data_IF_884167907549
#
_entry.id   IF_884167907549
#
_cell.length_a   1.000
_cell.length_b   1.000
_cell.length_c   1.000
_cell.angle_alpha   90.00
_cell.angle_beta   90.00
_cell.angle_gamma   90.00
#
_symmetry.space_group_name_H-M   'P 1'
#
loop_
_entity.id
_entity.type
_entity.pdbx_description
1 polymer ?
2 non-polymer ?
3 non-polymer ?
4 non-polymer ?
5 water ?
#
# COMPACT_ATOMS: atom_id res chain seq x y z
N UNK A 13 -25.25 10.67 2.33
CA UNK A 13 -24.32 9.92 1.40
C UNK A 13 -22.97 9.67 2.06
N UNK A 14 -22.68 8.36 2.36
CA UNK A 14 -21.52 7.99 3.17
C UNK A 14 -20.23 8.36 2.48
N UNK A 15 -19.17 8.54 3.27
CA UNK A 15 -17.88 8.83 2.73
C UNK A 15 -17.30 7.50 2.25
N UNK A 16 -16.96 7.44 0.99
CA UNK A 16 -16.36 6.25 0.42
C UNK A 16 -14.97 5.96 0.99
N UNK A 17 -14.67 4.69 1.20
CA UNK A 17 -13.31 4.26 1.51
C UNK A 17 -12.45 4.55 0.29
N UNK A 18 -11.16 4.68 0.51
CA UNK A 18 -10.22 4.96 -0.59
C UNK A 18 -8.92 4.33 -0.34
N UNK A 19 -8.31 3.79 -1.42
CA UNK A 19 -7.04 3.13 -1.33
C UNK A 19 -6.23 3.45 -2.57
N UNK A 20 -4.99 3.89 -2.36
CA UNK A 20 -4.06 4.27 -3.45
C UNK A 20 -2.91 3.31 -3.54
N UNK A 21 -2.71 2.77 -4.73
CA UNK A 21 -1.57 1.96 -5.04
C UNK A 21 -0.57 2.73 -5.89
N UNK A 22 0.66 2.77 -5.43
CA UNK A 22 1.72 3.50 -6.12
C UNK A 22 2.81 2.56 -6.62
N UNK A 23 2.84 2.30 -7.94
CA UNK A 23 3.89 1.46 -8.52
C UNK A 23 5.22 2.20 -8.55
N UNK A 24 6.28 1.46 -8.24
CA UNK A 24 7.65 1.88 -8.36
C UNK A 24 8.34 0.83 -9.27
N UNK A 25 8.88 1.25 -10.43
CA UNK A 25 9.45 0.30 -11.42
C UNK A 25 10.98 0.40 -11.34
N UNK A 26 11.62 -0.74 -11.09
CA UNK A 26 13.07 -0.81 -10.94
C UNK A 26 13.69 -1.61 -12.07
N UNK A 27 14.66 -1.00 -12.73
CA UNK A 27 15.41 -1.69 -13.71
C UNK A 27 16.55 -2.40 -12.96
N UNK A 28 16.48 -3.70 -12.90
CA UNK A 28 17.38 -4.53 -12.09
C UNK A 28 18.77 -4.56 -12.67
N UNK A 29 18.89 -4.23 -13.94
CA UNK A 29 20.17 -4.34 -14.56
C UNK A 29 21.08 -3.25 -14.05
N UNK A 30 20.50 -2.16 -13.61
CA UNK A 30 21.27 -1.09 -13.11
C UNK A 30 20.92 -0.62 -11.69
N UNK A 31 19.79 -1.06 -11.16
CA UNK A 31 19.30 -0.61 -9.89
C UNK A 31 18.58 0.72 -9.90
N UNK A 32 18.09 1.13 -11.04
CA UNK A 32 17.57 2.49 -11.17
C UNK A 32 16.05 2.48 -11.17
N UNK A 33 15.47 3.47 -10.51
CA UNK A 33 14.01 3.69 -10.52
C UNK A 33 13.65 4.32 -11.88
N UNK A 34 12.98 3.56 -12.73
CA UNK A 34 12.63 3.99 -14.09
C UNK A 34 11.14 4.24 -14.25
N UNK A 35 10.47 4.42 -13.11
CA UNK A 35 9.01 4.50 -13.05
C UNK A 35 8.51 5.58 -14.02
N UNK A 36 9.15 6.75 -14.01
CA UNK A 36 8.69 7.88 -14.84
C UNK A 36 8.93 7.71 -16.34
N UNK A 37 9.76 6.73 -16.69
CA UNK A 37 10.13 6.44 -18.08
C UNK A 37 9.51 5.14 -18.63
N UNK A 38 8.90 4.34 -17.76
CA UNK A 38 8.37 3.01 -18.12
C UNK A 38 6.89 3.13 -18.47
N UNK A 39 6.43 2.27 -19.36
CA UNK A 39 5.01 2.10 -19.64
C UNK A 39 4.45 1.29 -18.48
N UNK A 40 3.34 1.75 -17.90
CA UNK A 40 2.76 1.10 -16.75
C UNK A 40 1.29 0.87 -16.94
N UNK A 41 0.83 -0.33 -16.60
CA UNK A 41 -0.56 -0.64 -16.74
C UNK A 41 -1.12 -1.30 -15.47
N UNK A 42 -2.34 -0.93 -15.14
CA UNK A 42 -3.09 -1.51 -14.05
C UNK A 42 -4.13 -2.43 -14.64
N UNK A 43 -4.23 -3.69 -14.19
CA UNK A 43 -5.25 -4.64 -14.61
C UNK A 43 -6.67 -4.11 -14.51
N UNK A 44 -6.93 -3.37 -13.45
CA UNK A 44 -8.18 -2.68 -13.27
C UNK A 44 -7.84 -1.39 -12.53
N UNK A 45 -8.46 -0.31 -13.01
CA UNK A 45 -8.43 0.96 -12.37
C UNK A 45 -7.20 1.78 -12.69
N UNK A 46 -7.07 2.93 -12.01
CA UNK A 46 -6.01 3.88 -12.34
C UNK A 46 -5.06 4.10 -11.16
N UNK A 47 -5.05 3.18 -10.19
CA UNK A 47 -4.22 3.37 -9.00
C UNK A 47 -4.96 3.90 -7.79
N UNK A 48 -6.09 4.57 -7.99
CA UNK A 48 -6.93 5.07 -6.91
C UNK A 48 -8.29 4.34 -6.92
N UNK A 49 -8.60 3.70 -5.79
CA UNK A 49 -9.75 2.78 -5.66
C UNK A 49 -10.66 3.30 -4.59
N UNK A 50 -11.95 3.37 -4.90
CA UNK A 50 -12.92 4.08 -4.06
C UNK A 50 -14.12 3.16 -3.82
N UNK A 51 -14.52 3.00 -2.55
CA UNK A 51 -15.62 2.14 -2.20
C UNK A 51 -16.96 2.74 -2.57
N UNK A 52 -18.01 2.01 -2.21
CA UNK A 52 -19.39 2.41 -2.55
C UNK A 52 -20.42 2.28 -1.43
N UNK A 53 -20.04 2.63 -0.18
CA UNK A 53 -18.84 3.29 0.33
C UNK A 53 -17.74 2.29 0.74
N UNK A 54 -18.10 1.02 0.92
CA UNK A 54 -17.14 -0.03 1.28
C UNK A 54 -16.36 -0.50 0.06
N UNK A 55 -15.08 -0.78 0.28
CA UNK A 55 -14.24 -1.36 -0.75
C UNK A 55 -13.99 -2.81 -0.42
N UNK A 56 -14.23 -3.70 -1.40
CA UNK A 56 -13.97 -5.14 -1.20
C UNK A 56 -12.51 -5.38 -1.38
N UNK A 57 -11.95 -6.32 -0.63
CA UNK A 57 -10.61 -6.75 -0.83
C UNK A 57 -10.51 -7.29 -2.27
N UNK A 58 -9.48 -6.85 -2.99
CA UNK A 58 -9.31 -7.21 -4.41
C UNK A 58 -7.83 -7.13 -4.78
N UNK A 59 -7.43 -8.03 -5.69
CA UNK A 59 -6.08 -8.12 -6.20
C UNK A 59 -5.95 -7.42 -7.52
N UNK A 60 -5.00 -6.49 -7.59
CA UNK A 60 -4.70 -5.69 -8.81
C UNK A 60 -3.33 -6.13 -9.30
N UNK A 61 -3.18 -6.37 -10.59
CA UNK A 61 -1.90 -6.72 -11.15
C UNK A 61 -1.37 -5.47 -11.87
N UNK A 62 -0.12 -5.13 -11.60
CA UNK A 62 0.51 -3.98 -12.28
C UNK A 62 1.61 -4.49 -13.20
N UNK A 63 1.56 -4.13 -14.48
CA UNK A 63 2.59 -4.51 -15.42
C UNK A 63 3.39 -3.29 -15.85
N UNK A 64 4.67 -3.49 -16.12
CA UNK A 64 5.52 -2.41 -16.63
C UNK A 64 6.39 -2.88 -17.78
N UNK A 65 6.74 -1.97 -18.68
CA UNK A 65 7.55 -2.28 -19.87
C UNK A 65 8.54 -1.13 -20.01
N UNK A 66 9.82 -1.48 -20.21
CA UNK A 66 10.90 -0.55 -20.37
C UNK A 66 12.07 -1.24 -21.06
N UNK A 67 12.51 -0.65 -22.17
CA UNK A 67 13.61 -1.16 -22.98
C UNK A 67 13.46 -2.64 -23.30
N UNK A 68 12.24 -3.04 -23.68
CA UNK A 68 12.03 -4.44 -24.03
C UNK A 68 11.92 -5.42 -22.86
N UNK A 69 12.11 -4.95 -21.62
CA UNK A 69 11.92 -5.77 -20.45
C UNK A 69 10.47 -5.59 -19.97
N UNK A 70 9.83 -6.67 -19.53
CA UNK A 70 8.53 -6.54 -18.88
C UNK A 70 8.54 -7.23 -17.53
N UNK A 71 7.67 -6.74 -16.65
CA UNK A 71 7.60 -7.27 -15.31
C UNK A 71 6.23 -6.94 -14.73
N UNK A 72 5.86 -7.67 -13.70
CA UNK A 72 4.55 -7.58 -13.12
C UNK A 72 4.61 -7.84 -11.61
N UNK A 73 3.68 -7.24 -10.86
CA UNK A 73 3.50 -7.50 -9.43
C UNK A 73 2.04 -7.37 -9.14
N UNK A 74 1.62 -8.07 -8.11
CA UNK A 74 0.27 -7.97 -7.63
C UNK A 74 0.22 -7.32 -6.24
N UNK A 75 -0.87 -6.62 -5.98
CA UNK A 75 -1.11 -5.98 -4.71
C UNK A 75 -2.57 -6.24 -4.31
N UNK A 76 -2.74 -6.60 -3.05
CA UNK A 76 -4.12 -6.87 -2.53
C UNK A 76 -4.57 -5.57 -1.84
N UNK A 77 -5.58 -4.94 -2.37
CA UNK A 77 -6.31 -3.87 -1.68
C UNK A 77 -7.04 -4.54 -0.51
N UNK A 78 -6.88 -4.01 0.73
CA UNK A 78 -7.63 -4.53 1.83
C UNK A 78 -9.12 -4.17 1.77
N UNK A 79 -9.95 -4.96 2.46
CA UNK A 79 -11.34 -4.64 2.63
C UNK A 79 -11.44 -3.42 3.54
N UNK A 80 -12.15 -2.39 3.10
CA UNK A 80 -12.20 -1.13 3.84
C UNK A 80 -13.65 -0.72 4.00
N UNK A 81 -13.98 -0.22 5.19
CA UNK A 81 -15.28 0.31 5.56
C UNK A 81 -15.32 1.82 5.25
N UNK A 82 -16.51 2.35 5.28
CA UNK A 82 -16.76 3.77 5.04
C UNK A 82 -15.76 4.65 5.78
N UNK A 83 -15.20 5.58 5.01
CA UNK A 83 -14.21 6.54 5.52
C UNK A 83 -12.78 6.12 5.69
N UNK A 84 -12.46 4.84 5.60
CA UNK A 84 -11.14 4.40 5.76
C UNK A 84 -10.30 4.80 4.53
N UNK A 85 -9.06 5.14 4.81
CA UNK A 85 -8.13 5.56 3.79
C UNK A 85 -6.79 4.86 3.97
N UNK A 86 -6.28 4.26 2.90
CA UNK A 86 -4.98 3.61 2.90
C UNK A 86 -4.21 3.82 1.60
N UNK A 87 -2.91 3.52 1.66
CA UNK A 87 -2.09 3.59 0.47
C UNK A 87 -0.96 2.54 0.64
N UNK A 88 -0.44 2.03 -0.48
CA UNK A 88 0.66 1.04 -0.44
C UNK A 88 1.46 1.24 -1.71
N UNK A 89 2.76 1.15 -1.60
CA UNK A 89 3.65 1.10 -2.76
C UNK A 89 3.82 -0.32 -3.23
N UNK A 90 4.02 -0.52 -4.53
CA UNK A 90 4.31 -1.85 -5.02
C UNK A 90 5.48 -1.76 -5.96
N UNK A 91 6.45 -2.63 -5.75
CA UNK A 91 7.68 -2.67 -6.56
C UNK A 91 7.48 -3.66 -7.71
N UNK A 92 7.76 -3.19 -8.92
CA UNK A 92 7.84 -3.99 -10.10
C UNK A 92 9.31 -4.09 -10.53
N UNK A 93 9.82 -5.31 -10.57
CA UNK A 93 11.20 -5.59 -11.03
C UNK A 93 11.22 -5.88 -12.52
N UNK A 94 12.08 -5.15 -13.23
CA UNK A 94 12.36 -5.39 -14.62
C UNK A 94 13.76 -5.92 -14.70
N UNK A 95 13.91 -7.02 -15.43
CA UNK A 95 15.18 -7.72 -15.63
C UNK A 95 15.10 -8.54 -16.93
N UNK A 96 16.19 -8.58 -17.70
CA UNK A 96 16.23 -9.40 -18.90
C UNK A 96 16.25 -10.88 -18.53
N UNK A 97 16.96 -11.20 -17.44
CA UNK A 97 17.20 -12.58 -17.01
C UNK A 97 16.36 -13.16 -15.90
N UNK A 98 15.71 -12.33 -15.08
CA UNK A 98 14.97 -12.83 -13.91
C UNK A 98 13.67 -12.17 -13.71
N UNK A 99 12.83 -12.82 -12.90
CA UNK A 99 11.67 -12.15 -12.33
C UNK A 99 11.57 -12.46 -10.84
N UNK A 100 10.93 -11.56 -10.11
CA UNK A 100 10.74 -11.76 -8.69
C UNK A 100 9.32 -12.28 -8.49
N UNK A 101 9.18 -13.40 -7.85
CA UNK A 101 7.83 -13.93 -7.61
C UNK A 101 7.54 -13.95 -6.13
N UNK A 102 6.46 -13.29 -5.76
CA UNK A 102 5.97 -13.32 -4.37
C UNK A 102 5.28 -14.65 -4.07
N UNK A 103 5.83 -15.39 -3.13
CA UNK A 103 5.41 -16.75 -2.83
C UNK A 103 4.39 -16.78 -1.69
N UNK A 104 4.46 -15.83 -0.76
CA UNK A 104 3.55 -15.80 0.37
C UNK A 104 3.60 -14.39 1.02
N UNK A 105 2.50 -14.01 1.67
CA UNK A 105 2.38 -12.69 2.22
C UNK A 105 1.42 -12.72 3.40
N UNK A 106 1.82 -12.10 4.50
CA UNK A 106 0.94 -12.05 5.66
C UNK A 106 1.04 -10.68 6.31
N UNK A 107 -0.12 -10.02 6.49
CA UNK A 107 -0.20 -8.70 7.06
C UNK A 107 -0.76 -8.74 8.46
N UNK A 108 -0.19 -7.94 9.31
CA UNK A 108 -0.61 -7.84 10.70
C UNK A 108 -0.56 -6.37 11.11
N UNK A 109 -1.40 -6.02 12.09
CA UNK A 109 -1.38 -4.66 12.63
C UNK A 109 -0.18 -4.64 13.53
N UNK A 110 0.75 -3.75 13.26
CA UNK A 110 1.88 -3.59 14.17
C UNK A 110 1.58 -2.62 15.33
N UNK A 111 0.93 -1.51 15.01
CA UNK A 111 0.61 -0.49 16.00
C UNK A 111 -0.74 0.10 15.66
N UNK A 112 -1.56 0.37 16.68
CA UNK A 112 -2.82 1.06 16.51
C UNK A 112 -2.67 2.35 17.34
N UNK A 113 -2.97 3.50 16.74
CA UNK A 113 -2.98 4.80 17.45
C UNK A 113 -4.42 5.31 17.40
N UNK A 114 -4.85 5.94 18.49
CA UNK A 114 -6.21 6.38 18.58
C UNK A 114 -6.23 7.74 19.27
N UNK A 115 -6.88 8.71 18.65
CA UNK A 115 -7.08 10.00 19.27
C UNK A 115 -8.11 9.92 20.43
N UNK A 116 -8.19 10.98 21.21
CA UNK A 116 -9.31 11.19 22.11
C UNK A 116 -10.55 11.51 21.26
N UNK A 117 -11.69 11.66 21.94
CA UNK A 117 -13.01 11.81 21.28
C UNK A 117 -13.53 13.23 21.32
N UNK A 118 -14.01 13.72 20.19
CA UNK A 118 -14.76 14.96 20.11
C UNK A 118 -16.21 14.52 20.04
N UNK A 119 -17.02 14.95 21.01
CA UNK A 119 -18.44 14.69 20.90
C UNK A 119 -19.04 15.81 20.08
N UNK A 120 -19.84 15.46 19.09
CA UNK A 120 -20.69 16.41 18.40
C UNK A 120 -22.15 16.13 18.69
N UNK A 121 -22.65 16.76 19.76
CA UNK A 121 -24.05 16.60 20.16
C UNK A 121 -25.02 17.43 19.30
N UNK A 122 -24.52 18.21 18.35
CA UNK A 122 -25.36 19.06 17.51
C UNK A 122 -25.99 18.30 16.36
N UNK A 123 -26.90 19.00 15.68
CA UNK A 123 -27.66 18.43 14.57
C UNK A 123 -26.97 18.69 13.22
N UNK A 124 -25.68 19.08 13.24
CA UNK A 124 -24.96 19.45 12.02
C UNK A 124 -23.59 18.73 11.90
N UNK A 125 -23.32 18.20 10.72
CA UNK A 125 -22.01 17.61 10.45
C UNK A 125 -21.07 18.67 9.91
N UNK A 126 -19.79 18.36 9.97
CA UNK A 126 -18.79 19.26 9.48
C UNK A 126 -17.49 18.52 9.17
N UNK A 127 -16.60 19.22 8.48
CA UNK A 127 -15.27 18.73 8.16
C UNK A 127 -14.27 19.11 9.24
N UNK A 128 -13.34 18.21 9.54
CA UNK A 128 -12.26 18.48 10.48
C UNK A 128 -10.95 18.17 9.76
N UNK A 129 -9.85 18.71 10.28
CA UNK A 129 -8.53 18.45 9.77
C UNK A 129 -7.90 17.38 10.62
N UNK A 130 -7.31 16.43 9.91
CA UNK A 130 -6.60 15.30 10.50
C UNK A 130 -5.21 15.27 9.90
N UNK A 131 -4.23 15.56 10.74
CA UNK A 131 -2.85 15.38 10.34
C UNK A 131 -2.30 14.11 10.99
N UNK A 132 -1.69 13.26 10.16
CA UNK A 132 -1.29 11.91 10.56
C UNK A 132 0.14 11.64 10.07
N UNK A 133 0.89 10.81 10.82
CA UNK A 133 2.17 10.27 10.34
C UNK A 133 2.04 8.94 9.53
N UNK A 134 2.26 9.03 8.23
CA UNK A 134 2.36 7.90 7.30
C UNK A 134 3.69 7.11 7.50
N UNK A 135 3.62 5.86 8.00
CA UNK A 135 4.76 4.93 8.03
C UNK A 135 4.69 4.09 6.77
N UNK A 136 5.76 4.11 5.96
CA UNK A 136 5.81 3.46 4.67
C UNK A 136 7.23 2.95 4.45
N UNK A 137 7.38 1.89 3.69
CA UNK A 137 8.66 1.45 3.25
C UNK A 137 8.83 -0.04 3.42
N UNK A 138 10.06 -0.50 3.36
CA UNK A 138 10.37 -1.88 3.11
C UNK A 138 11.82 -2.17 3.56
N UNK A 139 12.01 -3.33 4.18
CA UNK A 139 13.31 -3.84 4.59
C UNK A 139 13.43 -5.35 4.32
N UNK A 140 14.57 -5.78 3.81
CA UNK A 140 14.83 -7.23 3.61
C UNK A 140 15.32 -7.78 4.94
N UNK A 141 14.61 -8.76 5.51
CA UNK A 141 14.99 -9.29 6.83
C UNK A 141 15.67 -10.64 6.71
N UNK A 142 15.67 -11.22 5.51
CA UNK A 142 16.34 -12.49 5.31
C UNK A 142 16.68 -12.60 3.83
N UNK A 143 17.86 -13.12 3.56
CA UNK A 143 18.38 -13.21 2.24
C UNK A 143 19.28 -14.41 2.12
N UNK A 144 18.85 -15.39 1.31
CA UNK A 144 19.56 -16.66 1.19
C UNK A 144 20.55 -16.66 0.01
N UNK A 145 20.65 -15.55 -0.73
CA UNK A 145 21.54 -15.46 -1.90
C UNK A 145 23.02 -15.24 -1.53
N UNK A 146 23.87 -16.15 -1.98
CA UNK A 146 25.30 -16.14 -1.66
C UNK A 146 26.21 -15.82 -2.85
N UNK A 147 25.64 -15.40 -3.99
CA UNK A 147 26.41 -15.19 -5.20
C UNK A 147 26.84 -13.75 -5.37
N UNK A 148 27.42 -13.44 -6.53
CA UNK A 148 28.01 -12.15 -6.85
C UNK A 148 27.34 -11.48 -8.07
N UNK A 149 26.24 -12.05 -8.56
CA UNK A 149 25.58 -11.49 -9.71
C UNK A 149 24.93 -10.16 -9.29
N UNK A 150 25.38 -9.05 -9.87
CA UNK A 150 24.89 -7.71 -9.48
C UNK A 150 23.39 -7.55 -9.79
N UNK A 151 22.91 -8.19 -10.83
CA UNK A 151 21.49 -8.08 -11.22
C UNK A 151 20.60 -8.67 -10.10
N UNK A 152 21.00 -9.85 -9.61
CA UNK A 152 20.29 -10.51 -8.52
C UNK A 152 20.36 -9.61 -7.27
N UNK A 153 21.54 -9.09 -6.98
CA UNK A 153 21.72 -8.19 -5.84
C UNK A 153 20.86 -6.93 -5.96
N UNK A 154 20.73 -6.40 -7.18
CA UNK A 154 19.91 -5.19 -7.39
C UNK A 154 18.43 -5.43 -7.09
N UNK A 155 17.96 -6.60 -7.53
CA UNK A 155 16.60 -7.03 -7.26
C UNK A 155 16.34 -7.07 -5.75
N UNK A 156 17.22 -7.74 -5.01
CA UNK A 156 17.03 -7.83 -3.56
C UNK A 156 17.07 -6.45 -2.90
N UNK A 157 18.02 -5.63 -3.31
CA UNK A 157 18.17 -4.26 -2.75
C UNK A 157 16.97 -3.36 -2.99
N UNK A 158 16.19 -3.66 -4.02
CA UNK A 158 15.05 -2.88 -4.41
C UNK A 158 13.98 -2.96 -3.34
N UNK A 159 13.98 -4.05 -2.56
CA UNK A 159 13.08 -4.26 -1.45
C UNK A 159 13.65 -3.80 -0.08
N UNK A 160 14.84 -3.22 -0.11
CA UNK A 160 15.55 -2.82 1.10
C UNK A 160 15.83 -1.34 1.15
N UNK A 161 14.90 -0.50 0.67
CA UNK A 161 15.16 0.93 0.60
C UNK A 161 14.92 1.64 1.95
N UNK A 162 14.17 0.99 2.83
CA UNK A 162 14.09 1.41 4.21
C UNK A 162 12.68 1.83 4.54
N UNK A 163 12.47 2.17 5.80
CA UNK A 163 11.17 2.52 6.29
C UNK A 163 11.23 3.98 6.58
N UNK A 164 10.22 4.72 6.18
CA UNK A 164 10.25 6.18 6.32
C UNK A 164 8.93 6.74 6.87
N UNK A 165 9.00 7.95 7.41
CA UNK A 165 7.83 8.60 7.99
C UNK A 165 7.61 10.00 7.44
N UNK A 166 6.35 10.35 7.27
CA UNK A 166 5.94 11.58 6.57
C UNK A 166 4.61 12.04 7.14
N UNK A 167 4.48 13.33 7.43
CA UNK A 167 3.21 13.85 7.92
C UNK A 167 2.29 14.07 6.72
N UNK A 168 1.02 13.70 6.86
CA UNK A 168 0.03 13.83 5.80
C UNK A 168 -1.11 14.54 6.47
N UNK A 169 -1.81 15.39 5.73
CA UNK A 169 -2.89 16.19 6.30
C UNK A 169 -4.10 16.10 5.42
N UNK A 170 -5.19 15.57 5.99
CA UNK A 170 -6.50 15.57 5.34
C UNK A 170 -7.33 16.68 6.04
N UNK A 171 -7.88 17.60 5.24
CA UNK A 171 -8.73 18.70 5.72
C UNK A 171 -10.23 18.43 5.48
N UNK A 172 -10.56 17.17 5.16
CA UNK A 172 -11.89 16.80 4.66
C UNK A 172 -12.46 15.54 5.39
N UNK A 173 -12.08 15.36 6.64
CA UNK A 173 -12.59 14.23 7.40
C UNK A 173 -13.94 14.65 7.97
N UNK A 174 -14.91 13.77 7.86
CA UNK A 174 -16.26 14.10 8.21
C UNK A 174 -16.55 13.76 9.67
N UNK A 175 -16.96 14.79 10.43
CA UNK A 175 -17.49 14.65 11.80
C UNK A 175 -18.99 14.68 11.68
N UNK A 176 -19.65 13.56 11.92
CA UNK A 176 -21.11 13.54 11.75
C UNK A 176 -21.84 14.26 12.84
N UNK A 177 -23.10 14.56 12.59
CA UNK A 177 -23.98 15.04 13.66
C UNK A 177 -24.22 13.90 14.65
N UNK A 178 -24.45 14.27 15.91
CA UNK A 178 -24.83 13.32 16.96
C UNK A 178 -23.85 12.16 17.03
N UNK A 179 -22.56 12.52 17.10
CA UNK A 179 -21.48 11.54 16.92
C UNK A 179 -20.37 11.72 17.93
N UNK A 180 -19.86 10.60 18.42
CA UNK A 180 -18.64 10.52 19.19
C UNK A 180 -17.56 10.22 18.16
N UNK A 181 -16.75 11.22 17.87
CA UNK A 181 -15.78 11.16 16.79
C UNK A 181 -14.37 10.99 17.30
N UNK A 182 -13.60 10.17 16.60
CA UNK A 182 -12.21 9.94 16.87
C UNK A 182 -11.52 9.40 15.62
N UNK A 183 -10.21 9.30 15.68
CA UNK A 183 -9.47 8.76 14.53
C UNK A 183 -8.52 7.65 14.99
N UNK A 184 -8.54 6.52 14.29
CA UNK A 184 -7.51 5.50 14.39
C UNK A 184 -6.51 5.60 13.25
N UNK A 185 -5.25 5.35 13.56
CA UNK A 185 -4.20 5.15 12.57
C UNK A 185 -3.58 3.79 12.84
N UNK A 186 -3.59 2.90 11.84
CA UNK A 186 -3.01 1.61 11.99
C UNK A 186 -1.79 1.49 11.09
N UNK A 187 -0.67 1.07 11.67
CA UNK A 187 0.51 0.70 10.93
C UNK A 187 0.48 -0.78 10.72
N UNK A 188 0.53 -1.17 9.46
CA UNK A 188 0.45 -2.54 8.99
C UNK A 188 1.89 -2.98 8.63
N UNK A 189 2.26 -4.17 9.09
CA UNK A 189 3.54 -4.82 8.79
C UNK A 189 3.22 -6.07 7.99
N UNK A 190 3.71 -6.12 6.74
CA UNK A 190 3.42 -7.23 5.87
C UNK A 190 4.76 -7.99 5.67
N UNK A 191 4.79 -9.28 5.97
CA UNK A 191 5.96 -10.14 5.76
C UNK A 191 5.70 -11.00 4.52
N UNK A 192 6.57 -10.84 3.53
CA UNK A 192 6.44 -11.50 2.23
C UNK A 192 7.73 -12.24 1.86
N UNK A 193 7.57 -13.42 1.27
CA UNK A 193 8.69 -14.24 0.86
C UNK A 193 8.66 -14.23 -0.66
N UNK A 194 9.81 -13.94 -1.26
CA UNK A 194 9.98 -13.87 -2.68
C UNK A 194 11.01 -14.88 -3.14
N UNK A 195 10.81 -15.43 -4.34
CA UNK A 195 11.89 -16.11 -5.05
C UNK A 195 12.26 -15.30 -6.29
N UNK A 196 13.55 -15.32 -6.58
CA UNK A 196 14.05 -14.77 -7.82
C UNK A 196 14.19 -15.97 -8.75
N UNK A 197 13.57 -15.89 -9.91
CA UNK A 197 13.45 -17.03 -10.83
C UNK A 197 13.94 -16.66 -12.23
N UNK A 198 14.64 -17.59 -12.88
CA UNK A 198 15.16 -17.37 -14.22
C UNK A 198 14.04 -17.20 -15.25
N UNK A 199 14.16 -16.18 -16.11
CA UNK A 199 13.29 -16.10 -17.28
C UNK A 199 13.77 -17.15 -18.27
N UNK A 200 12.85 -17.86 -18.90
CA UNK A 200 13.22 -18.81 -19.98
C UNK A 200 12.00 -19.08 -20.88
N UNK A 201 12.23 -19.55 -22.12
CA UNK A 201 11.08 -19.77 -23.02
C UNK A 201 10.44 -21.14 -22.81
N UNK A 204 9.38 -23.33 -16.14
CA UNK A 204 10.64 -23.79 -16.74
C UNK A 204 11.90 -23.34 -15.95
N UNK A 205 11.91 -22.11 -15.47
CA UNK A 205 13.14 -21.52 -14.92
C UNK A 205 13.44 -21.97 -13.50
N UNK A 206 14.74 -22.01 -13.17
CA UNK A 206 15.15 -22.27 -11.80
C UNK A 206 14.98 -21.06 -10.87
N UNK A 207 14.43 -21.29 -9.65
CA UNK A 207 14.65 -20.31 -8.58
C UNK A 207 16.14 -20.26 -8.26
N UNK A 208 16.70 -19.05 -8.23
CA UNK A 208 18.12 -18.83 -7.96
C UNK A 208 18.36 -18.11 -6.62
N UNK A 209 17.31 -17.68 -5.93
CA UNK A 209 17.45 -17.07 -4.61
C UNK A 209 16.07 -16.88 -3.93
N UNK A 210 16.09 -16.75 -2.61
CA UNK A 210 14.87 -16.48 -1.82
C UNK A 210 15.18 -15.40 -0.79
N UNK A 211 14.27 -14.49 -0.59
CA UNK A 211 14.46 -13.45 0.42
C UNK A 211 13.12 -13.06 1.01
N UNK A 212 13.17 -12.52 2.23
CA UNK A 212 11.96 -12.16 2.95
C UNK A 212 11.95 -10.67 3.25
N UNK A 213 10.81 -10.05 3.01
CA UNK A 213 10.65 -8.60 3.16
C UNK A 213 9.58 -8.21 4.19
N UNK A 214 9.92 -7.30 5.10
CA UNK A 214 8.90 -6.64 5.89
C UNK A 214 8.61 -5.30 5.25
N UNK A 215 7.35 -5.08 4.91
CA UNK A 215 6.92 -3.85 4.29
C UNK A 215 5.80 -3.23 5.14
N UNK A 216 5.76 -1.91 5.11
CA UNK A 216 4.93 -1.14 6.01
C UNK A 216 4.06 -0.21 5.26
N UNK A 217 2.81 -0.06 5.69
CA UNK A 217 1.93 0.97 5.13
C UNK A 217 0.89 1.38 6.19
N UNK A 218 0.15 2.42 5.91
CA UNK A 218 -0.68 3.04 6.94
C UNK A 218 -2.13 3.13 6.46
N UNK A 219 -3.05 2.71 7.36
CA UNK A 219 -4.49 2.93 7.17
C UNK A 219 -5.07 3.86 8.26
N UNK A 220 -5.83 4.85 7.81
CA UNK A 220 -6.45 5.85 8.70
C UNK A 220 -7.97 5.57 8.71
N UNK A 221 -8.58 5.58 9.89
CA UNK A 221 -9.96 5.14 10.07
C UNK A 221 -10.68 6.15 10.95
N UNK A 222 -11.29 7.18 10.36
CA UNK A 222 -12.13 8.09 11.16
C UNK A 222 -13.39 7.35 11.63
N UNK A 223 -13.78 7.56 12.87
CA UNK A 223 -14.86 6.82 13.50
C UNK A 223 -15.92 7.79 13.98
N UNK A 224 -17.18 7.52 13.64
CA UNK A 224 -18.32 8.30 14.12
C UNK A 224 -19.21 7.29 14.85
N UNK A 225 -19.21 7.37 16.16
CA UNK A 225 -19.84 6.37 17.02
C UNK A 225 -20.95 6.94 17.87
N UNK A 226 -21.75 6.05 18.45
CA UNK A 226 -22.80 6.47 19.35
C UNK A 226 -22.23 7.17 20.56
N UNK A 227 -22.80 8.34 20.88
CA UNK A 227 -22.55 9.03 22.15
C UNK A 227 -23.41 8.37 23.22
N UNK A 228 -22.77 7.67 24.17
CA UNK A 228 -23.60 6.85 25.08
C UNK A 228 -24.54 7.73 25.88
N UNK A 229 -25.82 7.39 25.82
CA UNK A 229 -26.88 8.15 26.49
C UNK A 229 -27.58 9.19 25.63
N UNK A 230 -26.96 9.62 24.53
CA UNK A 230 -27.55 10.59 23.56
C UNK A 230 -28.71 9.94 22.81
N UNK A 231 -29.72 10.75 22.42
CA UNK A 231 -30.98 10.23 21.88
C UNK A 231 -31.01 10.02 20.37
N UNK A 232 -29.88 10.28 19.70
CA UNK A 232 -29.73 10.05 18.26
C UNK A 232 -28.47 9.24 18.00
N UNK A 233 -28.49 8.50 16.91
CA UNK A 233 -27.30 7.84 16.38
C UNK A 233 -26.60 8.84 15.41
N UNK A 234 -25.36 8.55 15.04
CA UNK A 234 -24.66 9.49 14.17
C UNK A 234 -25.30 9.55 12.79
N UNK A 235 -25.42 10.77 12.27
CA UNK A 235 -25.95 11.01 10.91
C UNK A 235 -25.52 12.39 10.40
N UNK A 236 -25.95 12.72 9.19
CA UNK A 236 -25.73 14.04 8.61
C UNK A 236 -26.66 15.09 9.17
N UNK A 237 -27.64 14.70 10.00
CA UNK A 237 -28.44 15.66 10.74
C UNK A 237 -29.22 16.58 9.81
N UNK A 238 -29.34 17.86 10.21
CA UNK A 238 -29.94 18.88 9.34
C UNK A 238 -29.01 19.35 8.21
N UNK A 239 -27.72 18.99 8.24
CA UNK A 239 -26.79 19.29 7.13
C UNK A 239 -25.45 19.82 7.60
N UNK A 240 -24.72 20.46 6.68
CA UNK A 240 -23.30 20.78 6.87
C UNK A 240 -23.05 21.73 8.05
X LIG B 1 20.21 -8.63 5.53
X LIG B 1 20.41 -7.98 4.48
X LIG B 1 19.49 -9.65 5.40
X LIG B 1 20.82 -8.20 6.84
X LIG C 1 0.58 -14.01 -2.75
X LIG C 1 -0.06 -13.04 -2.29
X LIG C 1 1.61 -14.32 -2.12
X LIG C 1 0.14 -14.76 -3.99
X LIG D 1 -30.50 4.78 19.81
X LIG D 1 -30.62 5.10 18.61
X LIG D 1 -31.34 5.31 20.59
X LIG D 1 -29.45 3.83 20.32
X LIG E 1 6.39 -4.15 -2.12
X LIG E 1 6.25 -4.46 -3.53
X LIG E 1 7.77 -3.59 -1.71
X LIG E 1 8.30 -4.14 -0.50
X LIG E 1 7.58 -2.10 -1.55
X LIG E 1 7.22 -1.54 -2.78
X LIG F 1 10.46 8.87 -9.54
X LIG F 1 9.26 8.15 -9.54
X LIG F 1 11.09 8.94 -10.93
X LIG F 1 12.24 9.76 -10.78
X LIG F 1 11.45 7.53 -11.40
X LIG F 1 11.65 7.35 -12.77
X LIG G 1 -6.54 -5.39 8.55
X LIG G 1 -7.47 -4.23 8.16
X LIG G 1 -7.29 -4.04 6.73
X LIG G 1 -8.91 -4.55 8.50
X LIG G 1 -6.98 -2.90 8.72
X LIG G 1 -7.87 -2.11 9.66
X LIG G 1 -9.10 -1.86 9.10
X LIG G 1 -7.20 -0.77 9.94
X LIG H 1 -4.87 -12.32 -1.16
X LIG H 1 -6.28 -12.89 -1.00
X LIG H 1 -6.20 -14.32 -0.79
X LIG H 1 -6.98 -12.26 0.22
X LIG H 1 -7.09 -12.64 -2.27
X LIG H 1 -7.70 -11.25 -2.36
X LIG H 1 -8.84 -11.13 -1.53
X LIG H 1 -8.13 -10.90 -3.79
#
# INVERSE_FOLDING_TARGET
GSCEKENIGIEVTPVNAKFIITPVVIDATTGTDVTQSAEISFSKGNGTYEGTPELASESININAKYKGMTGSASVTIPALKAGQFGAKEVTIILSENFFAQEESSNSQIETTKHSGFKNNTSDYWYYITVTYTKKEGSEVIKNDYEGDDSEIKNIIDAYNKGVREDKVTLNDVQVLAHSRFSVFVDYMKTTSVYQIIEKSPKRDGNPVASFTVDSYNTIVSPKNEQIPGHGHAPSHGHGHGHGDDSNAGGGIIIAD
ACT C O OXT CH3
ACT C O OXT CH3
ACT C O OXT CH3
GOL C1 O1 C2 O2 C3 O3
GOL C1 O1 C2 O2 C3 O3
MRD C1 C2 O2 CM C3 C4 O4 C5
MRD C1 C2 O2 CM C3 C4 O4 C5
#
